data_IF_010180613817
#
_entry.id   IF_010180613817
#
_cell.length_a   1.000
_cell.length_b   1.000
_cell.length_c   1.000
_cell.angle_alpha   90.00
_cell.angle_beta   90.00
_cell.angle_gamma   90.00
#
_symmetry.space_group_name_H-M   'P 1'
#
loop_
_entity.id
_entity.type
_entity.pdbx_description
1 polymer ?
#
# COMPACT_ATOMS: atom_id res chain seq x y z
N UNK A 1 -17.45 45.39 -21.93
CA UNK A 1 -17.22 45.21 -20.29
C UNK A 1 -17.20 44.02 -19.93
N UNK A 2 -16.73 43.12 -19.61
CA UNK A 2 -16.51 42.44 -18.29
C UNK A 2 -15.17 41.32 -18.40
N UNK A 3 -14.37 41.58 -17.71
CA UNK A 3 -12.69 41.29 -17.46
C UNK A 3 -12.89 39.99 -16.42
N UNK A 4 -12.62 38.51 -17.17
CA UNK A 4 -12.70 37.56 -15.97
C UNK A 4 -11.72 37.65 -15.38
N UNK A 5 -11.58 38.20 -14.00
CA UNK A 5 -10.72 38.01 -12.93
C UNK A 5 -10.03 36.35 -12.67
N UNK A 6 -9.13 35.68 -13.61
CA UNK A 6 -8.71 34.32 -12.91
C UNK A 6 -7.89 34.79 -11.58
N UNK A 7 -7.93 34.60 -10.74
CA UNK A 7 -7.45 34.77 -9.48
C UNK A 7 -6.91 33.43 -9.29
N UNK A 8 -5.58 33.37 -10.04
CA UNK A 8 -4.46 32.61 -9.99
C UNK A 8 -4.20 32.56 -8.62
N UNK A 9 -3.99 32.11 -7.49
CA UNK A 9 -3.53 31.98 -5.98
C UNK A 9 -1.94 31.26 -6.35
N UNK A 10 -1.09 32.15 -6.90
CA UNK A 10 -0.10 31.74 -7.12
C UNK A 10 0.65 31.03 -5.46
N UNK A 11 0.45 30.25 -5.08
CA UNK A 11 1.54 29.45 -3.64
C UNK A 11 2.52 29.07 -4.13
N UNK A 12 3.19 29.96 -3.05
CA UNK A 12 4.52 30.23 -3.35
C UNK A 12 5.51 28.61 -3.52
N UNK A 13 5.04 28.54 -5.07
CA UNK A 13 6.32 27.08 -5.16
C UNK A 13 7.67 26.68 -4.39
N UNK A 14 8.64 28.40 -3.89
CA UNK A 14 9.32 27.96 -2.98
C UNK A 14 8.96 27.88 -1.33
N UNK A 15 7.96 27.89 -0.79
CA UNK A 15 7.22 27.29 0.37
C UNK A 15 7.21 26.11 0.57
N UNK A 16 6.22 25.75 -0.31
CA UNK A 16 5.99 24.39 -0.79
C UNK A 16 7.27 23.36 -0.80
N UNK A 17 8.55 23.63 -1.69
CA UNK A 17 9.62 23.08 -1.94
C UNK A 17 10.31 23.09 -0.28
N UNK A 18 10.65 24.04 0.16
CA UNK A 18 10.90 23.86 1.29
C UNK A 18 9.96 23.37 2.53
N UNK A 19 9.27 23.21 2.19
CA UNK A 19 8.49 22.43 3.34
C UNK A 19 8.49 20.86 3.20
N UNK A 20 8.36 20.69 1.70
CA UNK A 20 9.11 19.14 1.77
C UNK A 20 11.00 18.80 1.79
N UNK A 21 11.80 19.81 1.84
CA UNK A 21 13.20 19.73 2.25
C UNK A 21 13.24 19.57 3.92
N UNK A 22 12.40 20.27 4.50
CA UNK A 22 12.23 19.93 5.83
C UNK A 22 11.62 18.54 6.54
N UNK A 23 10.63 18.47 5.85
CA UNK A 23 9.58 16.70 6.05
C UNK A 23 11.11 15.94 6.19
N UNK A 24 11.90 15.75 4.71
CA UNK A 24 13.22 14.88 4.14
C UNK A 24 14.46 14.94 5.34
N UNK A 25 14.16 16.36 5.80
CA UNK A 25 15.75 16.57 6.85
C UNK A 25 14.90 15.73 8.46
N UNK A 26 13.64 15.81 8.86
CA UNK A 26 13.18 15.33 10.08
C UNK A 26 13.04 14.16 9.70
N UNK A 27 13.02 13.43 8.43
CA UNK A 27 12.99 12.07 8.46
C UNK A 27 14.44 11.49 8.35
N UNK A 28 15.50 11.93 7.97
CA UNK A 28 16.88 11.50 7.96
C UNK A 28 17.05 11.62 9.45
N UNK A 29 17.19 12.78 10.57
CA UNK A 29 17.54 12.79 11.62
C UNK A 29 16.83 11.62 12.30
N UNK A 30 15.58 11.05 12.20
CA UNK A 30 14.88 10.14 12.99
C UNK A 30 15.43 8.13 12.44
N UNK A 31 16.03 8.32 11.12
CA UNK A 31 16.86 7.11 10.98
C UNK A 31 18.30 7.31 11.45
N UNK A 32 18.74 8.77 11.65
CA UNK A 32 20.08 8.69 12.43
C UNK A 32 20.07 8.48 13.57
N UNK A 33 18.98 8.36 14.35
CA UNK A 33 18.68 7.98 15.59
C UNK A 33 18.08 6.03 15.97
N UNK A 34 17.64 6.22 15.39
CA UNK A 34 17.26 4.46 15.03
C UNK A 34 18.83 3.90 15.55
N UNK A 35 18.50 3.14 16.46
CA UNK A 35 19.76 1.93 17.27
C UNK A 35 19.97 0.89 15.87
N UNK A 36 21.46 1.02 15.23
CA UNK A 36 21.15 -0.13 13.60
C UNK A 36 20.83 -1.59 14.37
N UNK A 37 19.89 -1.67 14.81
CA UNK A 37 19.19 -3.09 14.68
C UNK A 37 19.92 -3.86 14.00
N UNK A 38 20.31 -5.08 14.05
CA UNK A 38 20.88 -6.23 13.40
C UNK A 38 19.86 -6.17 12.08
N UNK A 39 20.05 -6.04 10.66
CA UNK A 39 18.72 -5.68 10.02
C UNK A 39 18.34 -7.26 10.01
N UNK A 40 16.91 -7.37 10.68
CA UNK A 40 16.55 -8.89 10.66
C UNK A 40 16.48 -9.29 9.01
N UNK A 41 16.82 -10.80 8.73
CA UNK A 41 16.85 -11.01 7.57
C UNK A 41 16.14 -10.50 6.80
N UNK A 42 16.31 -9.62 5.64
CA UNK A 42 15.14 -9.23 4.57
C UNK A 42 14.29 -10.02 4.62
N UNK A 43 12.76 -10.29 4.85
CA UNK A 43 11.87 -11.35 5.14
C UNK A 43 11.88 -11.78 3.13
N UNK A 44 13.07 -12.85 2.95
CA UNK A 44 12.70 -12.87 1.55
C UNK A 44 11.32 -13.55 1.42
N UNK A 45 11.16 -13.43 -0.20
CA UNK A 45 9.49 -14.10 -0.48
C UNK A 45 10.09 -15.62 -0.33
N UNK A 46 9.10 -16.40 0.35
CA UNK A 46 9.59 -18.11 0.01
C UNK A 46 8.33 -18.52 -0.79
N UNK A 47 8.77 -19.41 -1.96
CA UNK A 47 7.73 -19.99 -2.52
C UNK A 47 6.65 -21.13 -2.19
N UNK A 48 5.27 -21.11 -2.06
CA UNK A 48 4.73 -22.24 -1.59
C UNK A 48 5.42 -23.53 -1.96
N UNK A 49 4.88 -24.40 -1.30
CA UNK A 49 4.85 -25.74 -1.73
C UNK A 49 4.47 -26.14 -2.76
N UNK A 50 5.24 -27.45 -3.91
CA UNK A 50 4.59 -27.61 -5.33
C UNK A 50 3.29 -28.10 -5.09
N UNK A 51 2.36 -27.47 -6.21
CA UNK A 51 0.97 -27.58 -6.74
C UNK A 51 0.07 -27.18 -5.60
N UNK A 52 0.93 -25.81 -4.63
CA UNK A 52 -0.36 -24.83 -3.86
C UNK A 52 0.15 -23.50 -4.58
N UNK A 53 -0.85 -22.69 -4.39
CA UNK A 53 -0.68 -21.51 -4.38
C UNK A 53 -0.76 -20.45 -3.51
N UNK A 54 -0.09 -19.24 -3.04
CA UNK A 54 0.46 -18.46 -2.24
C UNK A 54 -0.58 -17.92 -2.80
N UNK A 55 -1.72 -17.34 -1.71
CA UNK A 55 -2.13 -15.85 -1.94
C UNK A 55 -1.71 -14.94 -0.78
N UNK A 56 -1.09 -13.77 -1.21
CA UNK A 56 -0.75 -12.68 -0.32
C UNK A 56 -1.65 -11.23 -0.92
N UNK A 57 -1.90 -11.22 0.48
CA UNK A 57 -3.02 -9.53 0.72
C UNK A 57 -2.51 -9.06 1.06
N UNK A 58 -2.93 -7.86 1.58
CA UNK A 58 -3.07 -6.60 1.77
C UNK A 58 -4.11 -5.11 2.03
N UNK A 59 -3.92 -4.47 2.73
CA UNK A 59 -4.92 -3.32 3.03
C UNK A 59 -4.42 -1.79 3.19
N UNK A 60 -4.54 -0.62 2.33
CA UNK A 60 -4.51 0.43 2.61
C UNK A 60 -5.63 1.12 3.03
N UNK A 61 -5.99 1.62 4.28
CA UNK A 61 -6.84 2.45 4.82
C UNK A 61 -6.88 3.63 5.17
N UNK A 62 -8.31 4.56 4.50
CA UNK A 62 -7.63 6.76 4.75
C UNK A 62 -8.85 6.93 4.93
N UNK A 63 -9.69 7.48 6.41
CA UNK A 63 -10.99 7.95 6.41
C UNK A 63 -12.11 7.57 5.96
N UNK A 64 -11.75 6.18 6.29
CA UNK A 64 -13.29 5.37 5.88
C UNK A 64 -13.51 4.62 4.85
N UNK A 65 -12.10 4.58 4.06
CA UNK A 65 -11.66 3.87 3.11
C UNK A 65 -10.79 3.05 3.00
N UNK A 66 -10.95 2.16 2.22
CA UNK A 66 -9.95 0.90 1.97
C UNK A 66 -9.91 0.70 0.38
N UNK A 67 -8.51 0.32 0.63
CA UNK A 67 -7.94 -0.80 -1.05
C UNK A 67 -7.52 -1.77 -0.37
N UNK A 68 -8.03 -3.14 -0.70
CA UNK A 68 -7.47 -4.03 -0.90
C UNK A 68 -6.90 -4.56 -1.73
N UNK A 69 -5.78 -5.57 -1.91
CA UNK A 69 -5.10 -6.11 -2.93
C UNK A 69 -4.91 -7.74 -2.36
N UNK A 70 -4.99 -8.54 -3.71
CA UNK A 70 -4.56 -10.18 -3.25
C UNK A 70 -3.52 -10.35 -4.64
N UNK A 71 -2.27 -11.12 -4.09
CA UNK A 71 -1.56 -11.37 -5.72
C UNK A 71 -1.27 -13.07 -4.91
N UNK A 72 -1.87 -13.60 -6.44
CA UNK A 72 -1.80 -15.19 -6.16
C UNK A 72 -0.61 -15.79 -6.91
N UNK A 73 0.50 -16.68 -6.55
CA UNK A 73 1.58 -17.17 -7.27
C UNK A 73 1.68 -18.30 -6.79
N UNK A 74 2.74 -19.27 -7.77
CA UNK A 74 2.61 -20.54 -7.65
C UNK A 74 4.03 -20.48 -7.19
N UNK A 75 4.32 -22.02 -7.17
CA UNK A 75 5.48 -22.63 -6.68
C UNK A 75 6.91 -22.03 -6.99
N UNK A 76 6.70 -21.41 -8.43
CA UNK A 76 7.55 -21.03 -9.25
C UNK A 76 7.90 -19.17 -8.72
N UNK A 77 6.90 -18.75 -7.92
CA UNK A 77 6.75 -17.14 -7.95
C UNK A 77 6.11 -16.69 -9.06
N UNK A 78 5.26 -17.55 -9.97
CA UNK A 78 5.12 -16.86 -11.38
C UNK A 78 3.35 -16.21 -10.70
N UNK A 79 3.04 -14.84 -10.80
CA UNK A 79 1.88 -14.23 -10.80
C UNK A 79 0.59 -14.83 -11.65
N UNK A 80 0.17 -15.52 -10.96
CA UNK A 80 -1.43 -15.85 -11.78
C UNK A 80 -2.26 -14.82 -12.25
N UNK A 81 -2.54 -14.54 -10.71
CA UNK A 81 -4.15 -13.41 -10.50
C UNK A 81 -3.55 -12.45 -9.88
N UNK A 82 -3.45 -11.03 -10.07
CA UNK A 82 -3.21 -10.01 -9.14
C UNK A 82 -4.76 -9.25 -9.25
N UNK A 83 -4.98 -8.73 -8.44
CA UNK A 83 -6.55 -7.96 -8.16
C UNK A 83 -6.72 -7.27 -6.99
N UNK A 84 -7.50 -5.86 -7.19
CA UNK A 84 -7.66 -5.02 -6.08
C UNK A 84 -8.92 -4.23 -6.36
N UNK A 85 -9.55 -4.03 -5.11
CA UNK A 85 -10.60 -2.69 -5.34
C UNK A 85 -10.85 -2.18 -4.03
N UNK A 86 -11.54 -1.33 -3.96
CA UNK A 86 -11.76 -0.13 -3.33
C UNK A 86 -13.13 -0.31 -2.64
N UNK A 87 -13.11 0.21 -1.35
CA UNK A 87 -14.56 -0.46 -0.71
C UNK A 87 -14.55 0.56 0.75
N UNK A 88 -15.42 0.24 1.62
CA UNK A 88 -15.69 0.94 2.76
C UNK A 88 -15.47 0.25 3.77
N UNK A 89 -14.66 0.85 4.75
CA UNK A 89 -14.18 0.52 6.05
C UNK A 89 -14.02 1.16 7.54
N UNK A 90 -14.46 0.62 8.33
CA UNK A 90 -14.73 1.41 9.70
C UNK A 90 -13.15 1.81 9.94
N UNK A 91 -12.39 0.99 9.55
CA UNK A 91 -10.87 1.04 10.56
C UNK A 91 -10.35 0.38 9.55
N UNK A 92 -8.49 0.17 10.12
CA UNK A 92 -7.53 -0.96 9.35
C UNK A 92 -7.61 -2.12 9.90
N UNK A 93 -7.73 -2.59 10.98
CA UNK A 93 -8.35 -4.02 11.32
C UNK A 93 -9.01 -4.59 10.73
N UNK A 94 -10.46 -4.27 9.94
CA UNK A 94 -11.71 -4.34 9.34
C UNK A 94 -11.06 -4.63 8.18
N UNK A 95 -10.14 -3.84 7.22
CA UNK A 95 -9.88 -3.27 5.78
C UNK A 95 -9.18 -5.01 5.97
N UNK A 96 -8.13 -5.91 6.30
CA UNK A 96 -7.18 -6.33 6.47
C UNK A 96 -7.92 -7.80 6.47
N UNK A 97 -8.67 -7.56 7.13
CA UNK A 97 -9.76 -8.86 7.93
C UNK A 97 -10.07 -8.98 6.60
N UNK A 98 -10.72 -8.11 5.85
CA UNK A 98 -11.84 -7.98 4.29
C UNK A 98 -10.69 -8.40 3.28
N UNK A 99 -9.96 -8.23 3.54
CA UNK A 99 -8.81 -8.26 2.34
C UNK A 99 -8.53 -9.90 2.31
N UNK A 100 -8.20 -10.56 3.80
CA UNK A 100 -8.08 -12.05 4.00
C UNK A 100 -9.28 -12.47 3.30
N UNK A 101 -10.54 -12.09 4.13
CA UNK A 101 -11.40 -12.93 3.46
C UNK A 101 -12.03 -12.94 1.78
N UNK A 102 -11.84 -11.61 1.26
CA UNK A 102 -12.25 -11.60 -0.24
C UNK A 102 -11.34 -12.26 -0.98
N UNK A 103 -9.64 -12.48 -0.30
CA UNK A 103 -8.90 -13.51 -1.10
C UNK A 103 -9.30 -15.29 -1.06
N UNK A 104 -9.70 -15.37 -0.22
CA UNK A 104 -10.66 -17.06 0.22
C UNK A 104 -11.56 -17.08 -0.81
N UNK A 105 -12.23 -15.89 -1.62
CA UNK A 105 -13.39 -15.61 -2.32
C UNK A 105 -13.21 -16.03 -3.41
N UNK A 106 -12.04 -15.37 -3.46
CA UNK A 106 -11.11 -15.55 -5.18
C UNK A 106 -10.04 -16.46 -5.56
N UNK A 107 -9.79 -17.60 -4.03
CA UNK A 107 -9.60 -18.74 -4.57
C UNK A 107 -10.56 -20.01 -4.94
N UNK A 108 -11.60 -19.67 -4.23
CA UNK A 108 -12.67 -20.44 -4.52
C UNK A 108 -13.01 -20.42 -5.90
N UNK A 109 -13.06 -19.09 -6.58
CA UNK A 109 -13.95 -18.79 -7.75
C UNK A 109 -13.18 -18.64 -8.55
N UNK A 110 -11.58 -18.81 -8.76
CA UNK A 110 -10.40 -18.87 -9.68
C UNK A 110 -10.69 -20.46 -9.26
N UNK A 111 -10.86 -21.28 -8.81
CA UNK A 111 -10.43 -22.61 -8.11
C UNK A 111 -8.68 -22.69 -8.40
N UNK A 112 -8.08 -22.37 -7.66
CA UNK A 112 -6.63 -21.96 -6.81
C UNK A 112 -6.69 -23.27 -6.14
#
# INVERSE_FOLDING_TARGET
>A
MNSTVHNSTHGNAMSTCKGQELKILEHLQVYQWIPKIDVFPCAKWVPPLLHHIKINVDAAWSSSKATIAAIARDQHGLVLKACSIQLDASDPMVAEATAIRWALELASLEKF
#
